data_IF_897074370746
#
_entry.id   IF_897074370746
#
_cell.length_a   1.000
_cell.length_b   1.000
_cell.length_c   1.000
_cell.angle_alpha   90.00
_cell.angle_beta   90.00
_cell.angle_gamma   90.00
#
_symmetry.space_group_name_H-M   'P 1'
#
loop_
_entity.id
_entity.type
_entity.pdbx_description
1 polymer ?
#
# COMPACT_ATOMS: atom_id res chain seq x y z
N UNK A 1 8.72 -4.09 8.28
CA UNK A 1 8.98 -3.11 8.95
C UNK A 1 7.18 -2.38 8.52
N UNK A 2 6.96 -1.90 9.78
CA UNK A 2 5.64 -1.43 10.30
C UNK A 2 5.20 -0.12 10.35
N UNK A 3 4.44 0.66 9.54
CA UNK A 3 4.26 2.10 9.93
C UNK A 3 2.92 1.97 9.98
N UNK A 4 2.36 2.99 10.53
CA UNK A 4 1.06 3.62 11.15
C UNK A 4 0.38 5.10 10.64
N UNK A 5 -0.28 5.14 9.60
CA UNK A 5 -0.83 6.36 9.36
C UNK A 5 -2.05 6.37 9.92
N UNK A 6 -1.93 7.28 11.39
CA UNK A 6 -3.17 7.51 11.53
C UNK A 6 -4.24 8.50 11.00
N UNK A 7 -5.13 8.34 10.38
CA UNK A 7 -6.42 9.38 9.70
C UNK A 7 -7.44 9.56 10.61
N UNK A 8 -7.84 10.62 11.14
CA UNK A 8 -8.80 10.46 12.01
C UNK A 8 -9.91 10.58 11.27
N UNK A 9 -10.74 9.46 10.63
CA UNK A 9 -12.51 9.48 9.99
C UNK A 9 -12.76 9.23 11.39
N UNK A 10 -13.56 10.12 12.23
CA UNK A 10 -14.23 9.68 13.33
C UNK A 10 -15.54 10.75 12.91
N UNK A 11 -16.90 10.26 12.04
CA UNK A 11 -17.44 10.82 11.70
C UNK A 11 -18.98 10.27 13.09
N UNK A 12 -19.08 11.25 13.89
CA UNK A 12 -20.34 10.78 15.03
C UNK A 12 -19.79 9.25 15.81
N UNK A 13 -19.01 9.41 16.00
CA UNK A 13 -18.70 8.02 16.91
C UNK A 13 -18.35 6.45 15.89
N UNK A 14 -18.36 6.74 14.57
CA UNK A 14 -18.52 5.78 13.76
C UNK A 14 -17.50 5.57 13.04
N UNK A 15 -16.72 4.24 13.10
CA UNK A 15 -15.37 3.89 12.58
C UNK A 15 -16.11 3.93 10.99
N UNK A 16 -15.43 4.97 9.95
CA UNK A 16 -15.89 4.49 8.94
C UNK A 16 -14.91 3.41 7.88
N UNK A 17 -15.25 2.28 7.29
CA UNK A 17 -14.90 1.63 6.17
C UNK A 17 -13.95 2.46 5.25
N UNK A 18 -12.53 2.07 5.48
CA UNK A 18 -11.48 2.88 4.25
C UNK A 18 -11.21 2.28 2.92
N UNK A 19 -11.98 2.71 2.12
CA UNK A 19 -11.65 2.45 0.41
C UNK A 19 -10.64 2.98 0.10
N UNK A 20 -10.21 2.63 -1.20
CA UNK A 20 -8.86 2.91 -2.14
C UNK A 20 -9.00 4.28 -2.19
N UNK A 21 -9.59 4.77 -2.77
CA UNK A 21 -9.79 6.65 -2.45
C UNK A 21 -9.89 6.70 -0.90
N UNK A 22 -10.12 6.59 -0.06
CA UNK A 22 -9.50 7.23 1.28
C UNK A 22 -8.23 6.46 1.68
N UNK A 23 -7.70 5.70 1.07
CA UNK A 23 -6.24 5.45 1.88
C UNK A 23 -5.04 6.56 0.65
N UNK A 24 -5.22 6.34 -0.80
CA UNK A 24 -4.46 6.77 -1.70
C UNK A 24 -3.75 8.89 -1.16
N UNK A 25 -5.04 9.54 -0.50
CA UNK A 25 -4.56 10.73 -0.41
C UNK A 25 -4.01 10.77 0.57
N UNK A 26 -3.44 9.95 2.23
CA UNK A 26 -3.56 9.73 3.13
C UNK A 26 -1.54 9.48 2.47
N UNK A 27 -2.19 8.18 1.46
CA UNK A 27 -0.76 8.06 1.30
C UNK A 27 0.67 8.29 0.30
N UNK A 28 -0.43 8.98 -0.20
CA UNK A 28 0.74 10.31 -1.18
C UNK A 28 1.42 11.10 0.06
N UNK A 29 0.91 11.61 0.62
CA UNK A 29 1.11 12.63 1.68
C UNK A 29 2.18 12.75 2.23
N UNK A 30 1.91 10.91 3.01
CA UNK A 30 3.27 10.41 3.95
C UNK A 30 4.20 10.16 2.91
N UNK A 31 3.76 9.29 1.53
CA UNK A 31 5.03 9.18 0.61
C UNK A 31 6.08 10.63 0.71
N UNK A 32 5.43 11.31 0.21
CA UNK A 32 5.95 12.71 -0.25
C UNK A 32 6.91 13.50 1.02
N UNK A 33 6.02 13.43 2.34
CA UNK A 33 7.01 13.84 3.34
C UNK A 33 8.18 12.78 3.94
N UNK A 34 8.48 11.51 3.53
CA UNK A 34 9.21 11.09 4.29
C UNK A 34 9.99 10.73 3.24
N UNK A 35 10.05 11.36 1.80
CA UNK A 35 11.28 11.43 0.70
C UNK A 35 11.52 12.89 0.05
N UNK A 36 12.87 13.57 0.04
CA UNK A 36 12.91 14.63 -0.51
C UNK A 36 12.67 14.57 -2.45
N UNK A 37 12.74 13.46 -2.84
CA UNK A 37 12.41 13.78 -4.17
C UNK A 37 11.91 12.16 -4.58
N UNK A 38 10.58 11.89 -4.74
CA UNK A 38 10.19 11.02 -5.03
C UNK A 38 9.17 11.40 -6.21
N UNK A 39 8.84 10.43 -7.39
CA UNK A 39 7.66 10.69 -7.92
C UNK A 39 7.07 9.56 -7.76
N UNK A 40 5.44 10.13 -7.60
CA UNK A 40 4.46 8.36 -7.64
C UNK A 40 3.77 8.32 -9.51
N UNK A 41 4.05 7.18 -9.66
CA UNK A 41 3.25 6.89 -10.88
C UNK A 41 1.92 5.85 -10.17
N UNK A 42 0.76 6.19 -10.93
CA UNK A 42 0.02 5.18 -10.56
C UNK A 42 -0.88 4.49 -11.44
N UNK A 43 -1.17 3.08 -10.97
CA UNK A 43 -1.80 1.84 -12.03
C UNK A 43 -0.74 1.97 -13.27
N UNK A 44 0.42 1.13 -12.98
CA UNK A 44 1.73 1.03 -13.85
C UNK A 44 1.42 -0.79 -13.96
N UNK A 45 1.24 -1.28 -15.65
CA UNK A 45 1.04 -2.45 -15.51
C UNK A 45 2.64 -2.94 -15.40
N UNK A 46 2.36 -4.52 -14.73
CA UNK A 46 3.69 -5.37 -14.69
C UNK A 46 3.35 -6.30 -14.72
N UNK A 47 3.90 -7.08 -16.38
CA UNK A 47 3.44 -8.69 -16.57
C UNK A 47 2.08 -8.47 -16.49
N UNK A 48 1.36 -9.65 -16.16
CA UNK A 48 0.10 -9.83 -16.18
C UNK A 48 -0.62 -9.48 -14.91
N UNK A 49 0.44 -8.05 -14.29
CA UNK A 49 -0.81 -7.46 -13.07
C UNK A 49 -0.85 -6.48 -13.41
N UNK A 50 -1.23 -4.84 -12.31
CA UNK A 50 -1.27 -3.62 -12.42
C UNK A 50 -0.39 -3.44 -11.00
N UNK A 51 0.70 -2.74 -10.55
CA UNK A 51 0.68 -1.89 -9.64
C UNK A 51 -0.07 -0.80 -9.23
N UNK A 52 -0.49 -0.76 -8.12
CA UNK A 52 -1.71 0.15 -7.61
C UNK A 52 -1.09 1.97 -7.81
N UNK A 53 0.35 2.00 -7.27
CA UNK A 53 1.20 2.97 -6.98
C UNK A 53 2.61 2.53 -7.28
N UNK A 54 3.55 3.13 -8.30
CA UNK A 54 5.19 2.68 -7.97
C UNK A 54 5.45 4.24 -7.78
N UNK A 55 5.87 4.14 -6.60
CA UNK A 55 7.37 5.32 -5.99
C UNK A 55 8.46 5.10 -6.62
N UNK A 56 9.28 6.32 -7.06
CA UNK A 56 10.16 6.29 -7.85
C UNK A 56 11.73 7.33 -7.21
N UNK A 57 12.08 6.80 -6.45
CA UNK A 57 13.43 7.27 -5.71
C UNK A 57 14.29 7.50 -6.54
N UNK A 58 15.50 8.20 -5.72
CA UNK A 58 16.94 8.33 -6.87
C UNK A 58 17.83 6.79 -6.86
N UNK A 59 17.36 5.96 -6.27
CA UNK A 59 18.35 4.69 -6.25
C UNK A 59 17.22 3.51 -6.18
N UNK A 60 16.40 3.77 -6.23
CA UNK A 60 15.16 2.90 -5.86
C UNK A 60 13.72 2.75 -6.63
N UNK A 61 13.55 1.78 -7.45
CA UNK A 61 12.14 1.61 -7.27
C UNK A 61 11.39 1.28 -6.57
N UNK A 62 10.05 1.65 -5.91
CA UNK A 62 9.34 0.68 -4.63
C UNK A 62 7.52 0.61 -5.14
N UNK A 63 6.93 -0.58 -5.09
CA UNK A 63 6.14 -0.93 -5.36
C UNK A 63 5.01 -0.54 -4.34
N UNK A 64 4.02 -0.59 -4.32
CA UNK A 64 2.81 -0.30 -3.63
C UNK A 64 1.74 -0.65 -3.79
N UNK A 65 1.11 -1.89 -2.89
CA UNK A 65 -0.32 -2.95 -3.08
C UNK A 65 -0.98 -1.82 -2.00
N UNK A 66 -2.60 -1.46 -2.77
CA UNK A 66 -3.43 -1.08 -1.85
C UNK A 66 -4.32 -1.96 -1.38
N UNK A 67 -4.31 -2.64 0.03
CA UNK A 67 -5.58 -3.10 0.22
C UNK A 67 -6.91 -2.76 0.89
N UNK A 68 -7.33 -1.99 0.21
CA UNK A 68 -8.80 -1.89 1.22
C UNK A 68 -9.56 -2.67 1.84
N UNK A 69 -10.09 -2.03 2.82
CA UNK A 69 -11.09 -2.68 3.77
C UNK A 69 -12.33 -3.56 2.64
N UNK A 70 -12.14 -3.10 1.96
CA UNK A 70 -13.73 -4.12 1.16
C UNK A 70 -12.51 -5.01 -0.33
N UNK A 71 -11.11 -5.34 -0.19
CA UNK A 71 -11.03 -5.90 -0.82
C UNK A 71 -10.36 -7.73 -0.16
N UNK A 72 -10.42 -8.78 -0.67
CA UNK A 72 -9.85 -9.82 -0.06
C UNK A 72 -8.48 -10.38 -0.28
N UNK A 73 -8.00 -11.21 -0.45
CA UNK A 73 -6.24 -11.71 -0.40
C UNK A 73 -6.56 -12.91 -1.91
N UNK A 74 -7.29 -12.83 -2.44
CA UNK A 74 -7.60 -14.34 -3.32
C UNK A 74 -6.89 -13.75 -4.55
N UNK A 75 -5.88 -12.70 -4.67
CA UNK A 75 -4.87 -12.19 -5.65
C UNK A 75 -3.68 -11.83 -4.97
N UNK A 76 -3.18 -11.87 -4.04
CA UNK A 76 -2.34 -11.25 -3.35
C UNK A 76 -0.97 -11.97 -3.54
N UNK A 77 -1.01 -13.31 -3.64
CA UNK A 77 -0.09 -14.19 -3.59
C UNK A 77 0.47 -14.31 -5.37
N UNK A 78 -0.23 -14.10 -6.25
CA UNK A 78 0.29 -13.59 -7.74
C UNK A 78 0.86 -12.74 -7.84
N UNK A 79 -0.10 -11.04 -6.85
CA UNK A 79 0.83 -9.84 -7.28
C UNK A 79 1.80 -9.89 -6.42
N UNK A 80 2.05 -10.60 -5.39
CA UNK A 80 3.36 -10.53 -4.72
C UNK A 80 4.82 -10.77 -5.60
N UNK A 81 4.78 -12.07 -6.38
CA UNK A 81 5.54 -13.06 -7.27
C UNK A 81 5.75 -11.65 -8.35
N UNK A 82 4.20 -10.61 -8.98
CA UNK A 82 4.90 -9.71 -10.24
C UNK A 82 5.59 -8.68 -9.39
N UNK A 83 5.14 -8.17 -8.46
CA UNK A 83 5.88 -7.04 -7.85
C UNK A 83 7.62 -7.34 -6.99
N UNK A 84 7.47 -8.67 -6.76
CA UNK A 84 9.36 -8.86 -6.59
C UNK A 84 9.88 -9.24 -7.96
N UNK A 85 9.39 -9.18 -8.99
CA UNK A 85 10.18 -9.39 -10.01
C UNK A 85 10.26 -7.85 -10.86
N UNK A 86 9.83 -7.09 -10.62
CA UNK A 86 9.66 -5.71 -11.36
C UNK A 86 10.04 -4.78 -10.27
N UNK A 87 9.90 -4.77 -8.78
CA UNK A 87 10.80 -3.54 -8.35
C UNK A 87 11.91 -4.15 -6.70
N UNK A 88 12.26 -3.38 -6.87
CA UNK A 88 13.42 -3.12 -5.71
C UNK A 88 12.80 -3.55 -4.36
N UNK A 89 11.89 -2.94 -3.95
CA UNK A 89 11.08 -3.18 -2.62
C UNK A 89 9.62 -3.02 -2.91
N UNK A 90 8.96 -3.23 -2.28
CA UNK A 90 7.47 -3.97 -2.07
C UNK A 90 6.70 -3.17 -0.57
N UNK A 91 5.74 -2.49 -0.79
CA UNK A 91 4.93 -1.72 0.60
C UNK A 91 3.48 -2.05 -0.08
N UNK A 92 2.72 -2.85 0.97
CA UNK A 92 0.87 -3.27 1.44
C UNK A 92 0.47 -2.12 2.25
N UNK A 93 -0.37 -1.60 1.53
CA UNK A 93 -1.21 -0.20 2.62
C UNK A 93 -2.57 -1.31 3.00
N UNK A 94 -3.10 -1.16 3.72
CA UNK A 94 -4.15 -1.21 4.39
C UNK A 94 -5.12 -0.87 5.08
N UNK A 95 -6.34 -0.63 4.81
CA UNK A 95 -7.08 0.07 5.94
C UNK A 95 -7.37 -0.84 7.59
N UNK A 96 -8.00 -0.53 8.30
CA UNK A 96 -7.94 -1.22 9.48
C UNK A 96 -7.91 -2.61 9.69
N UNK A 97 -9.05 -3.01 9.11
CA UNK A 97 -9.54 -4.36 8.60
C UNK A 97 -8.40 -5.69 8.22
N UNK A 98 -7.54 -5.34 7.48
CA UNK A 98 -6.52 -5.68 7.10
C UNK A 98 -5.00 -5.89 8.28
N UNK A 99 -5.13 -4.86 8.94
CA UNK A 99 -4.19 -4.61 10.52
C UNK A 99 -3.26 -5.44 10.82
N UNK A 100 -4.22 -6.51 11.09
CA UNK A 100 -4.09 -7.61 11.88
C UNK A 100 -3.45 -9.26 11.06
N UNK A 101 -3.70 -9.32 9.58
CA UNK A 101 -3.77 -10.41 9.09
C UNK A 101 -2.75 -10.53 7.82
N UNK A 102 -2.76 -9.11 7.09
CA UNK A 102 -2.50 -9.44 6.09
C UNK A 102 -0.54 -9.75 6.02
N UNK A 103 -0.13 -9.27 7.24
CA UNK A 103 1.41 -10.52 7.40
C UNK A 103 1.69 -11.45 7.04
N UNK A 104 0.46 -12.64 7.16
CA UNK A 104 0.06 -13.62 7.13
C UNK A 104 -0.10 -14.11 5.31
N UNK A 105 -0.26 -13.03 4.55
CA UNK A 105 -0.04 -13.09 2.91
C UNK A 105 0.79 -12.77 2.28
N UNK A 106 2.03 -11.99 2.69
CA UNK A 106 2.95 -11.37 2.19
C UNK A 106 4.57 -11.94 2.50
N UNK A 107 5.56 -11.75 2.23
CA UNK A 107 6.68 -12.06 2.35
C UNK A 107 6.94 -11.19 3.70
N UNK A 108 8.03 -11.68 4.64
CA UNK A 108 8.36 -10.98 5.90
C UNK A 108 9.50 -9.77 5.37
N UNK A 109 9.88 -9.90 4.29
CA UNK A 109 10.50 -8.51 3.90
C UNK A 109 9.61 -7.55 2.80
N UNK A 110 8.42 -7.49 2.90
CA UNK A 110 7.50 -6.30 2.77
C UNK A 110 7.41 -5.51 3.69
N UNK A 111 7.52 -4.31 3.62
CA UNK A 111 6.81 -3.54 4.58
C UNK A 111 5.25 -2.99 4.35
N UNK A 112 4.53 -3.02 5.42
CA UNK A 112 3.33 -2.42 5.79
C UNK A 112 3.10 -1.32 6.06
N UNK A 113 2.16 -0.46 5.28
CA UNK A 113 1.75 0.66 6.09
C UNK A 113 0.06 0.37 6.44
N UNK A 114 -0.40 0.83 7.75
CA UNK A 114 -1.43 0.26 7.83
C UNK A 114 -2.15 2.18 7.96
N UNK A 115 -3.36 2.70 7.14
CA UNK A 115 -4.49 3.54 7.13
C UNK A 115 -5.77 3.55 8.01
N UNK A 116 -5.49 4.45 9.55
CA UNK A 116 -6.07 4.15 10.38
C UNK A 116 -7.27 5.42 9.85
#
# INVERSE_FOLDING_TARGET
>A
MFFRLSYSYIEAGKQRMLLDKDIREPLFEYLEEQHDKVRILEEKTMGRSRADVVMVLEEEVVGVEIKSDADTYARLSRQVKDYDRFFDRNLVVVGTSHAHHVAEHIPDYWGIITVE
#
